data_IF_953584108652
#
_entry.id   IF_953584108652
#
_cell.length_a   1.000
_cell.length_b   1.000
_cell.length_c   1.000
_cell.angle_alpha   90.00
_cell.angle_beta   90.00
_cell.angle_gamma   90.00
#
_symmetry.space_group_name_H-M   'P 1'
#
loop_
_entity.id
_entity.type
_entity.pdbx_description
1 polymer ?
#
# COMPACT_ATOMS: atom_id res chain seq x y z
N UNK A 1 16.67 1.75 -3.45
CA UNK A 1 17.64 2.67 -4.49
C UNK A 1 17.61 2.32 -5.89
N UNK A 2 17.72 3.06 -6.53
CA UNK A 2 17.70 2.62 -8.04
C UNK A 2 18.75 3.02 -8.43
N UNK A 3 19.86 3.07 -8.03
CA UNK A 3 20.93 3.39 -8.43
C UNK A 3 21.82 2.54 -9.19
N UNK A 4 22.00 2.22 -10.46
CA UNK A 4 22.29 1.22 -11.15
C UNK A 4 21.46 0.50 -12.21
N UNK A 5 19.97 1.21 -12.12
CA UNK A 5 18.98 1.00 -13.45
C UNK A 5 19.59 2.20 -14.50
N UNK A 6 20.20 1.86 -15.40
CA UNK A 6 19.75 2.59 -16.74
C UNK A 6 18.70 3.59 -17.27
N UNK A 7 19.03 5.38 -16.94
CA UNK A 7 18.00 5.71 -16.98
C UNK A 7 17.45 5.40 -19.41
N UNK A 8 16.12 5.25 -19.20
CA UNK A 8 16.11 5.49 -20.70
C UNK A 8 15.82 6.96 -21.22
N UNK A 9 16.99 6.65 -22.65
CA UNK A 9 16.25 7.96 -23.41
C UNK A 9 16.56 7.23 -24.56
N UNK A 10 15.46 8.43 -25.53
CA UNK A 10 15.83 8.13 -27.05
C UNK A 10 16.88 7.84 -27.83
N UNK A 11 16.88 7.63 -28.68
CA UNK A 11 18.35 7.50 -29.43
C UNK A 11 18.24 8.70 -30.14
N UNK A 12 17.51 9.68 -30.48
CA UNK A 12 17.66 10.50 -30.64
C UNK A 12 18.08 11.93 -30.25
N UNK A 13 17.70 11.72 -28.94
CA UNK A 13 18.18 12.76 -27.89
C UNK A 13 19.55 13.37 -28.44
N UNK A 14 18.89 14.43 -28.53
CA UNK A 14 20.10 15.64 -29.19
C UNK A 14 21.15 16.86 -27.72
N UNK A 15 20.35 16.59 -26.62
CA UNK A 15 20.57 17.60 -25.16
C UNK A 15 21.97 17.16 -24.78
N UNK A 16 23.00 17.71 -24.52
CA UNK A 16 24.22 17.38 -23.74
C UNK A 16 23.94 17.89 -22.19
N UNK A 17 23.32 17.77 -22.28
CA UNK A 17 22.59 17.97 -20.16
C UNK A 17 22.25 16.21 -19.94
N UNK A 18 21.86 15.16 -20.77
CA UNK A 18 21.28 14.12 -20.02
C UNK A 18 22.28 13.26 -20.19
N UNK A 19 22.64 12.05 -19.19
CA UNK A 19 23.34 10.77 -19.78
C UNK A 19 22.94 10.10 -20.95
N UNK A 20 24.06 10.02 -21.65
CA UNK A 20 24.33 8.98 -22.64
C UNK A 20 22.68 8.40 -22.98
N UNK A 21 22.73 8.98 -24.26
CA UNK A 21 20.94 8.56 -25.09
C UNK A 21 20.42 6.62 -24.67
N UNK A 22 20.32 6.17 -24.14
CA UNK A 22 19.74 4.16 -23.68
C UNK A 22 18.76 4.01 -24.18
N UNK A 23 18.61 4.02 -25.28
CA UNK A 23 16.91 3.08 -25.38
C UNK A 23 16.64 1.77 -24.88
N UNK A 24 17.64 0.84 -24.41
CA UNK A 24 17.71 -0.26 -23.61
C UNK A 24 17.69 0.15 -21.77
N UNK A 25 17.32 1.49 -21.15
CA UNK A 25 17.26 1.63 -20.32
C UNK A 25 15.99 1.19 -19.58
N UNK A 26 15.99 1.18 -18.14
CA UNK A 26 14.65 0.67 -17.67
C UNK A 26 13.98 2.07 -16.82
N UNK A 27 15.14 3.16 -16.52
CA UNK A 27 14.20 4.18 -15.81
C UNK A 27 13.34 4.92 -16.46
N UNK A 28 12.65 5.90 -16.20
CA UNK A 28 12.11 6.83 -16.86
C UNK A 28 11.51 7.87 -15.75
N UNK A 29 12.18 8.95 -16.09
CA UNK A 29 12.07 10.04 -15.48
C UNK A 29 11.15 10.74 -15.82
N UNK A 30 9.68 11.05 -15.41
CA UNK A 30 8.92 11.67 -16.07
C UNK A 30 8.70 13.19 -15.24
N UNK A 31 9.15 13.22 -14.18
CA UNK A 31 9.67 14.91 -13.67
C UNK A 31 7.93 14.80 -13.15
N UNK A 32 7.78 16.37 -12.87
CA UNK A 32 6.64 16.53 -12.60
C UNK A 32 5.06 16.25 -13.36
N UNK A 33 4.94 15.13 -14.00
CA UNK A 33 3.83 14.32 -14.97
C UNK A 33 3.36 13.27 -14.47
N UNK A 34 2.80 13.65 -13.50
CA UNK A 34 1.98 12.03 -12.60
C UNK A 34 0.84 11.23 -13.93
N UNK A 35 -0.03 12.31 -14.10
CA UNK A 35 -0.88 11.60 -15.28
C UNK A 35 -0.02 10.40 -16.21
N UNK A 36 0.74 11.08 -17.01
CA UNK A 36 1.62 11.04 -18.22
C UNK A 36 2.09 9.89 -17.61
N UNK A 37 3.05 9.55 -16.36
CA UNK A 37 3.21 8.44 -15.59
C UNK A 37 2.49 7.03 -15.78
N UNK A 38 1.28 7.44 -15.22
CA UNK A 38 0.23 6.57 -14.92
C UNK A 38 0.29 5.95 -16.48
N UNK A 39 -0.28 7.02 -17.28
CA UNK A 39 -0.80 6.59 -18.51
C UNK A 39 0.06 5.78 -19.41
N UNK A 40 1.04 6.15 -19.38
CA UNK A 40 2.64 4.94 -19.61
C UNK A 40 2.33 3.95 -19.26
N UNK A 41 2.58 4.10 -18.24
CA UNK A 41 2.64 2.50 -17.38
C UNK A 41 1.74 1.60 -17.46
N UNK A 42 0.40 2.30 -17.82
CA UNK A 42 -1.35 1.18 -18.38
C UNK A 42 -0.56 1.04 -19.77
N UNK A 43 -0.05 1.76 -20.59
CA UNK A 43 0.14 1.71 -22.19
C UNK A 43 1.19 0.53 -22.19
N UNK A 44 2.46 0.66 -21.31
CA UNK A 44 3.65 -0.74 -21.14
C UNK A 44 2.77 -1.91 -20.83
N UNK A 45 1.51 -1.95 -19.93
CA UNK A 45 1.13 -3.39 -19.84
C UNK A 45 0.28 -3.94 -21.03
N UNK A 46 -0.52 -2.66 -21.66
CA UNK A 46 -1.18 -3.59 -22.55
C UNK A 46 -0.55 -3.98 -23.60
N UNK A 47 0.55 -3.34 -23.91
CA UNK A 47 1.47 -3.54 -25.20
C UNK A 47 2.55 -4.11 -24.74
N UNK A 48 2.54 -4.94 -23.87
CA UNK A 48 4.24 -5.91 -23.82
C UNK A 48 4.01 -6.72 -22.61
N UNK A 49 4.96 -7.36 -22.87
CA UNK A 49 5.07 -8.39 -21.35
C UNK A 49 5.92 -7.98 -20.65
N UNK A 50 6.25 -6.75 -20.69
CA UNK A 50 6.76 -5.81 -19.12
C UNK A 50 5.84 -5.66 -17.67
N UNK A 51 6.15 -5.80 -16.65
CA UNK A 51 5.36 -5.31 -16.04
C UNK A 51 5.79 -3.65 -15.39
N UNK A 52 5.42 -2.80 -15.22
CA UNK A 52 6.05 -1.39 -14.89
C UNK A 52 5.65 -1.12 -13.61
N UNK A 53 6.17 -0.27 -12.86
CA UNK A 53 5.58 0.32 -11.61
C UNK A 53 6.11 2.09 -11.82
N UNK A 54 4.72 2.61 -11.52
CA UNK A 54 4.90 4.55 -10.83
C UNK A 54 4.73 4.22 -9.67
N UNK A 55 5.83 5.38 -9.28
CA UNK A 55 6.03 6.25 -8.38
C UNK A 55 6.19 7.57 -7.76
N UNK A 56 5.43 7.72 -7.07
CA UNK A 56 5.21 9.41 -6.50
C UNK A 56 4.94 9.67 -5.48
N UNK A 57 5.29 10.76 -4.79
CA UNK A 57 4.23 10.88 -3.19
C UNK A 57 2.74 11.02 -3.08
N UNK A 58 2.17 10.19 -2.19
CA UNK A 58 0.49 10.32 -2.43
C UNK A 58 -0.35 11.04 -2.34
N UNK A 59 0.53 12.54 -2.19
CA UNK A 59 -0.65 13.73 -2.49
C UNK A 59 -0.83 13.84 -3.92
N UNK A 60 0.58 13.65 -4.57
CA UNK A 60 0.43 13.74 -6.41
C UNK A 60 -0.33 12.62 -6.76
N UNK A 61 -0.73 11.48 -6.38
CA UNK A 61 -1.84 11.01 -6.79
C UNK A 61 -2.82 11.14 -7.24
N UNK A 62 -3.42 12.30 -7.05
CA UNK A 62 -4.55 13.15 -7.59
C UNK A 62 -4.15 13.55 -8.69
N UNK A 63 -3.27 14.11 -8.78
CA UNK A 63 -2.87 14.08 -10.47
C UNK A 63 -2.80 13.25 -11.17
N UNK A 64 -2.31 11.87 -10.80
CA UNK A 64 -2.47 10.50 -11.54
C UNK A 64 -4.17 9.71 -11.13
N UNK A 65 -4.66 10.12 -10.53
CA UNK A 65 -6.06 9.62 -10.33
C UNK A 65 -6.98 9.13 -11.68
N UNK A 66 -7.00 10.20 -12.85
CA UNK A 66 -7.70 9.22 -13.89
C UNK A 66 -7.03 7.89 -14.53
N UNK A 67 -5.49 8.35 -14.42
CA UNK A 67 -5.04 7.10 -15.24
C UNK A 67 -5.07 5.82 -14.39
N UNK A 68 -5.31 5.56 -13.11
CA UNK A 68 -5.44 4.96 -11.84
C UNK A 68 -6.94 4.39 -12.06
N UNK A 69 -8.20 4.99 -12.31
CA UNK A 69 -8.89 4.35 -12.47
C UNK A 69 -9.61 4.10 -13.76
N UNK A 70 -8.72 4.70 -14.98
CA UNK A 70 -8.71 3.68 -16.03
C UNK A 70 -8.19 2.72 -16.08
N UNK A 71 -7.04 2.42 -15.44
CA UNK A 71 -6.74 0.91 -15.23
C UNK A 71 -7.43 -0.26 -14.50
N UNK A 72 -8.30 0.59 -13.26
CA UNK A 72 -8.99 0.01 -12.62
C UNK A 72 -10.52 -0.50 -12.83
N UNK A 73 -10.83 0.24 -14.49
CA UNK A 73 -11.91 -0.04 -15.33
C UNK A 73 -11.43 -1.12 -16.30
N UNK A 74 -10.18 -0.89 -16.87
CA UNK A 74 -9.78 -1.83 -17.48
C UNK A 74 -9.04 -3.08 -16.78
N UNK A 75 -9.17 -3.45 -15.94
CA UNK A 75 -9.05 -4.18 -15.02
C UNK A 75 -7.22 -4.93 -15.37
N UNK A 76 -6.63 -4.29 -15.60
CA UNK A 76 -4.93 -3.75 -15.49
C UNK A 76 -3.89 -4.05 -14.33
N UNK A 77 -3.32 -5.10 -14.03
CA UNK A 77 -2.64 -5.33 -12.94
C UNK A 77 -1.06 -4.37 -13.23
N UNK A 78 -1.60 -2.96 -12.82
CA UNK A 78 -0.42 -1.97 -12.37
C UNK A 78 -0.30 -1.46 -11.01
N UNK A 79 1.08 -1.36 -11.08
CA UNK A 79 1.69 -1.09 -9.36
C UNK A 79 1.69 0.14 -9.31
N UNK A 80 1.03 0.94 -8.88
CA UNK A 80 1.07 2.22 -8.25
C UNK A 80 2.20 2.31 -7.14
N UNK A 81 3.39 3.01 -6.56
CA UNK A 81 4.21 2.97 -5.68
C UNK A 81 4.17 4.23 -5.15
N UNK A 82 2.93 4.65 -4.12
CA UNK A 82 2.99 6.02 -3.47
C UNK A 82 3.57 6.01 -2.18
N UNK A 83 4.68 7.23 -1.70
CA UNK A 83 5.26 6.84 -0.50
C UNK A 83 4.59 8.38 0.44
N UNK A 84 5.13 8.52 1.34
CA UNK A 84 4.57 9.90 1.93
C UNK A 84 3.14 9.66 2.47
N UNK A 85 2.77 8.60 2.50
CA UNK A 85 1.13 8.03 2.72
C UNK A 85 0.10 9.13 3.44
N UNK A 86 1.10 9.83 4.87
CA UNK A 86 -0.04 10.77 5.77
C UNK A 86 0.33 11.86 6.68
N UNK A 87 0.10 12.70 7.67
CA UNK A 87 0.45 13.89 7.45
C UNK A 87 1.66 13.96 8.22
N UNK A 88 2.26 13.00 8.39
CA UNK A 88 4.16 12.31 9.36
C UNK A 88 4.63 13.00 8.31
N UNK A 89 4.51 13.51 7.21
CA UNK A 89 5.48 13.89 6.26
C UNK A 89 6.38 14.99 6.44
N UNK A 90 6.57 15.67 7.36
CA UNK A 90 7.35 16.35 7.90
C UNK A 90 7.53 18.12 7.53
N UNK A 91 8.91 18.40 6.84
CA UNK A 91 8.92 19.77 6.23
C UNK A 91 8.25 20.26 5.41
N UNK A 92 8.01 19.05 4.66
CA UNK A 92 7.28 19.78 2.96
C UNK A 92 5.61 20.30 3.43
N UNK A 93 5.46 20.02 4.59
CA UNK A 93 4.05 20.62 5.22
C UNK A 93 2.93 20.45 4.13
N UNK A 94 1.75 21.29 4.21
CA UNK A 94 -0.03 20.92 4.17
C UNK A 94 0.01 20.36 2.84
N UNK A 95 0.82 21.21 2.13
CA UNK A 95 0.53 20.76 0.76
C UNK A 95 1.42 19.72 -0.04
N UNK A 96 1.90 18.59 1.00
CA UNK A 96 2.31 17.30 0.92
C UNK A 96 1.46 16.58 1.84
N UNK A 97 0.91 16.84 2.69
CA UNK A 97 0.12 15.92 3.46
C UNK A 97 -0.73 15.40 2.98
N UNK A 98 -0.91 13.87 2.61
CA UNK A 98 -2.38 13.25 2.24
C UNK A 98 -3.55 13.42 3.59
N UNK A 99 -5.48 13.53 3.40
CA UNK A 99 -5.83 13.21 4.11
C UNK A 99 -6.98 12.08 3.75
N UNK A 100 -7.70 13.26 2.60
CA UNK A 100 -8.82 12.15 2.20
C UNK A 100 -8.47 10.89 1.36
N UNK A 101 -7.14 11.14 0.98
CA UNK A 101 -6.18 10.06 -0.49
C UNK A 101 -6.77 8.90 0.05
N UNK A 102 -6.53 8.17 1.17
CA UNK A 102 -7.10 6.54 0.93
C UNK A 102 -8.23 6.29 1.18
N UNK A 103 -9.38 7.43 1.70
CA UNK A 103 -10.72 7.12 1.59
C UNK A 103 -10.65 7.24 0.04
N UNK A 104 -10.77 8.34 -0.53
CA UNK A 104 -11.08 8.38 -1.61
C UNK A 104 -10.34 7.40 -3.02
N UNK A 105 -9.26 6.67 -2.55
CA UNK A 105 -8.69 5.61 -3.27
C UNK A 105 -9.14 4.83 -3.71
N UNK A 106 -9.67 4.20 -2.08
CA UNK A 106 -10.32 3.07 -1.94
C UNK A 106 -11.99 2.78 -2.24
N UNK A 107 -12.35 3.87 -3.01
CA UNK A 107 -14.12 4.54 -3.36
C UNK A 107 -13.38 4.11 -5.05
N UNK A 108 -12.55 3.77 -5.07
CA UNK A 108 -12.12 3.46 -6.86
C UNK A 108 -12.78 2.09 -6.94
N UNK A 109 -13.71 1.56 -7.64
CA UNK A 109 -14.00 -0.10 -7.61
C UNK A 109 -13.14 -0.44 -8.60
N UNK A 110 -12.29 -1.70 -7.93
CA UNK A 110 -11.74 -2.57 -8.76
C UNK A 110 -10.03 -2.24 -8.62
N UNK A 111 -9.84 -1.40 -7.20
CA UNK A 111 -8.70 -0.58 -6.94
C UNK A 111 -8.69 -1.38 -5.98
N UNK A 112 -7.40 -2.26 -5.49
CA UNK A 112 -6.48 -2.09 -4.70
C UNK A 112 -5.73 -1.57 -3.83
N UNK A 113 -5.59 -1.17 -2.81
CA UNK A 113 -5.39 -0.35 -1.81
C UNK A 113 -4.38 -1.19 -0.48
N UNK A 114 -2.99 -0.99 -1.07
CA UNK A 114 -2.61 -1.99 0.38
C UNK A 114 -1.46 -1.07 0.56
N UNK A 115 -1.75 -0.81 2.49
CA UNK A 115 -0.86 0.23 3.00
C UNK A 115 -0.09 -0.67 4.12
N UNK A 116 1.02 -1.20 4.32
CA UNK A 116 1.74 -2.60 5.01
C UNK A 116 2.03 -1.17 6.29
N UNK A 117 2.30 -2.40 7.57
CA UNK A 117 2.84 -1.35 8.43
C UNK A 117 4.43 -1.23 8.64
N UNK A 118 5.14 -2.32 7.71
CA UNK A 118 6.29 -2.26 7.65
C UNK A 118 7.49 -3.36 7.06
N UNK A 119 8.72 -3.46 7.27
CA UNK A 119 9.25 -4.23 6.53
C UNK A 119 8.66 -5.63 6.15
N UNK A 120 8.44 -6.15 6.78
CA UNK A 120 7.38 -7.74 6.51
C UNK A 120 6.45 -7.78 5.78
N UNK A 121 5.56 -7.00 6.49
CA UNK A 121 3.97 -6.63 5.50
C UNK A 121 4.60 -6.15 3.75
N UNK A 122 5.56 -5.44 4.19
CA UNK A 122 5.75 -4.82 2.64
C UNK A 122 6.31 -5.38 1.49
N UNK A 123 7.42 -6.43 2.32
CA UNK A 123 7.74 -7.74 1.41
C UNK A 123 6.65 -8.70 1.10
N UNK A 124 5.44 -8.96 1.93
CA UNK A 124 4.39 -9.61 1.50
C UNK A 124 3.63 -9.30 0.99
N UNK A 125 3.35 -7.76 0.82
CA UNK A 125 2.17 -7.33 0.15
C UNK A 125 2.92 -7.04 -1.31
N UNK A 126 4.47 -6.98 -1.83
CA UNK A 126 4.90 -7.07 -2.95
C UNK A 126 4.44 -8.51 -3.10
N UNK A 127 5.01 -9.66 -2.84
CA UNK A 127 5.25 -10.75 -3.27
C UNK A 127 3.63 -11.07 -3.50
N UNK A 128 2.58 -10.60 -2.95
CA UNK A 128 1.38 -11.08 -2.88
C UNK A 128 0.87 -10.46 -4.56
N UNK A 129 1.51 -9.28 -4.62
CA UNK A 129 0.95 -8.64 -6.06
C UNK A 129 1.43 -9.51 -6.95
N UNK A 130 2.58 -9.97 -7.27
CA UNK A 130 3.24 -10.59 -8.20
C UNK A 130 2.40 -12.28 -8.14
N UNK A 131 2.15 -12.86 -7.33
CA UNK A 131 1.98 -14.14 -7.44
C UNK A 131 0.36 -14.58 -7.53
N UNK A 132 -0.33 -13.17 -7.39
CA UNK A 132 -1.45 -13.50 -7.36
C UNK A 132 -2.12 -13.01 -8.73
N UNK A 133 -3.63 -14.52 -9.09
CA UNK A 133 -3.98 -14.28 -10.47
C UNK A 133 -4.83 -13.27 -11.45
N UNK A 134 -4.45 -12.08 -10.10
CA UNK A 134 -5.80 -11.03 -10.55
C UNK A 134 -5.33 -10.22 -11.74
N UNK A 135 -5.88 -9.14 -12.45
CA UNK A 135 -6.07 -8.30 -13.29
C UNK A 135 -6.12 -7.07 -12.92
N UNK A 136 -6.36 -6.95 -11.16
CA UNK A 136 -6.47 -5.50 -10.52
C UNK A 136 -5.47 -4.43 -10.27
N UNK A 137 -5.38 -3.46 -10.40
CA UNK A 137 -4.57 -2.29 -10.23
C UNK A 137 -4.02 -2.43 -8.64
N UNK A 138 -3.16 -2.19 -8.58
CA UNK A 138 -2.79 -1.90 -6.64
C UNK A 138 -1.86 -1.07 -6.39
N UNK A 139 -2.47 -0.24 -5.44
CA UNK A 139 -1.75 1.14 -5.04
C UNK A 139 -1.10 0.80 -3.82
N UNK A 140 0.34 0.72 -4.06
CA UNK A 140 1.29 0.24 -2.96
C UNK A 140 1.87 1.36 -2.01
N UNK A 141 0.67 1.93 -0.90
CA UNK A 141 1.08 3.10 0.04
C UNK A 141 1.72 3.40 0.94
N UNK A 142 2.76 3.36 1.45
CA UNK A 142 4.01 3.29 1.97
C UNK A 142 4.42 4.67 2.46
N UNK A 143 4.44 4.55 4.10
CA UNK A 143 5.02 5.85 4.70
C UNK A 143 6.54 6.02 4.79
N UNK A 144 6.49 7.40 4.91
CA UNK A 144 7.70 8.53 5.15
C UNK A 144 8.64 8.37 6.40
N UNK A 145 7.81 8.04 7.44
CA UNK A 145 8.60 7.98 8.52
C UNK A 145 9.20 6.35 8.92
N UNK A 146 10.42 6.00 9.49
CA UNK A 146 10.91 5.19 10.00
C UNK A 146 9.61 4.24 10.97
N UNK A 147 9.52 2.87 10.77
CA UNK A 147 8.59 2.34 11.50
C UNK A 147 9.88 1.28 12.27
N UNK A 148 9.15 1.08 13.09
CA UNK A 148 10.29 -0.15 13.86
C UNK A 148 9.22 -1.36 12.95
N UNK A 149 10.66 -2.69 12.74
CA UNK A 149 9.94 -4.20 12.55
C UNK A 149 9.57 -5.13 14.04
N UNK A 150 8.01 -4.80 14.12
CA UNK A 150 7.33 -5.44 14.85
C UNK A 150 7.93 -7.16 15.02
N UNK A 151 7.66 -7.51 15.83
CA UNK A 151 8.26 -9.58 16.11
C UNK A 151 6.88 -10.14 15.48
N UNK A 152 5.76 -9.31 16.11
CA UNK A 152 4.23 -9.97 15.53
C UNK A 152 4.26 -10.07 14.24
N UNK A 153 4.34 -9.26 13.28
CA UNK A 153 4.72 -9.15 11.84
C UNK A 153 5.37 -9.84 11.47
N UNK A 154 6.50 -10.62 12.08
CA UNK A 154 7.56 -11.20 11.57
C UNK A 154 7.16 -12.61 11.74
N UNK A 155 6.26 -13.46 12.28
CA UNK A 155 5.56 -14.40 12.50
C UNK A 155 4.22 -14.11 11.61
N UNK A 156 3.52 -13.44 11.87
CA UNK A 156 1.93 -13.79 10.94
C UNK A 156 2.17 -12.60 9.53
N UNK A 157 2.89 -12.04 9.20
CA UNK A 157 2.59 -11.72 8.08
C UNK A 157 2.61 -12.00 6.95
N UNK A 158 3.64 -13.04 6.62
CA UNK A 158 3.33 -14.08 5.52
C UNK A 158 2.14 -14.60 4.94
N UNK A 159 1.26 -15.57 6.17
CA UNK A 159 0.07 -15.75 6.01
C UNK A 159 -0.62 -14.71 5.91
N UNK A 160 -1.02 -13.86 6.59
CA UNK A 160 -1.95 -12.28 7.25
C UNK A 160 -1.87 -11.75 5.98
N UNK A 161 -1.03 -10.93 5.41
CA UNK A 161 -1.18 -10.02 4.22
C UNK A 161 -1.87 -10.61 3.04
N UNK A 162 -1.75 -11.57 2.69
CA UNK A 162 -2.65 -11.83 1.33
C UNK A 162 -3.87 -12.45 1.73
N UNK A 163 -4.11 -12.26 3.30
CA UNK A 163 -5.51 -12.22 3.61
C UNK A 163 -6.26 -11.18 3.46
N UNK A 164 -5.49 -9.88 3.20
CA UNK A 164 -5.76 -8.63 3.83
C UNK A 164 -6.00 -7.98 5.06
N UNK A 165 -6.44 -8.65 5.76
CA UNK A 165 -6.12 -8.35 7.36
C UNK A 165 -6.46 -9.49 8.19
N UNK A 166 -5.83 -9.80 9.32
CA UNK A 166 -5.58 -10.46 10.10
C UNK A 166 -5.37 -10.00 11.62
N UNK A 167 -5.21 -11.23 12.60
CA UNK A 167 -4.89 -10.75 14.16
C UNK A 167 -3.65 -10.65 14.10
N UNK A 168 -3.06 -9.39 14.61
CA UNK A 168 -1.72 -9.50 14.58
C UNK A 168 -1.22 -9.89 16.39
N UNK A 169 -2.28 -8.78 17.41
CA UNK A 169 -1.77 -9.26 18.63
C UNK A 169 -3.50 -9.83 19.20
N UNK A 170 -3.93 -11.02 19.94
CA UNK A 170 -4.79 -11.45 20.51
C UNK A 170 -5.14 -11.56 21.96
N UNK A 171 -6.13 -11.52 22.41
CA UNK A 171 -6.13 -11.79 23.99
C UNK A 171 -6.64 -13.10 24.41
N UNK A 172 -6.73 -14.14 25.66
CA UNK A 172 -7.39 -14.60 25.60
C UNK A 172 -9.00 -14.97 26.01
N UNK A 173 -10.11 -15.27 25.48
CA UNK A 173 -11.16 -15.68 24.96
C UNK A 173 -11.80 -14.86 24.10
N UNK A 174 -12.88 -13.97 24.39
CA UNK A 174 -13.24 -12.83 23.78
C UNK A 174 -12.67 -11.50 24.27
N UNK A 175 -11.93 -10.60 23.07
CA UNK A 175 -11.50 -9.39 23.10
C UNK A 175 -13.06 -8.58 23.68
N UNK A 176 -12.64 -7.77 24.87
CA UNK A 176 -13.30 -6.41 25.02
C UNK A 176 -13.63 -5.49 24.13
N UNK A 177 -12.30 -5.54 23.07
CA UNK A 177 -12.23 -4.21 22.06
C UNK A 177 -11.30 -4.71 21.01
N UNK A 178 -11.52 -4.30 20.19
CA UNK A 178 -10.75 -4.38 18.67
C UNK A 178 -10.46 -3.16 17.64
N UNK A 179 -9.19 -3.28 18.08
CA UNK A 179 -8.27 -2.32 17.36
C UNK A 179 -7.86 -2.30 15.83
N UNK A 180 -8.20 -2.02 14.47
CA UNK A 180 -8.08 -2.41 13.50
C UNK A 180 -6.93 -1.24 13.14
N UNK A 181 -5.57 -1.50 12.83
CA UNK A 181 -4.84 -0.68 12.32
C UNK A 181 -4.19 -1.04 10.73
N UNK A 182 -3.57 0.10 10.13
CA UNK A 182 -3.54 -0.07 8.57
C UNK A 182 -1.69 1.06 8.36
N UNK A 183 -0.84 0.80 7.76
CA UNK A 183 0.14 1.47 7.74
C UNK A 183 1.18 1.78 9.26
N UNK A 184 1.54 2.73 9.35
CA UNK A 184 2.63 3.22 10.06
C UNK A 184 1.85 3.07 11.43
N UNK A 185 0.27 3.30 11.52
CA UNK A 185 -0.46 3.10 13.12
C UNK A 185 -0.45 1.99 13.22
N UNK A 186 -0.38 0.96 12.95
CA UNK A 186 0.04 -0.40 13.53
C UNK A 186 1.06 0.17 14.47
N UNK A 187 1.88 0.22 14.82
CA UNK A 187 3.01 0.12 16.21
C UNK A 187 1.88 1.03 17.01
N UNK A 188 1.19 1.50 16.87
CA UNK A 188 0.70 2.44 17.62
C UNK A 188 -0.60 1.68 18.24
N UNK A 189 -1.23 0.95 17.50
CA UNK A 189 -2.31 0.10 18.25
C UNK A 189 -1.72 -1.40 18.85
N UNK A 190 -0.54 -1.62 18.68
CA UNK A 190 0.11 -2.56 19.51
C UNK A 190 0.40 -2.29 20.46
N UNK A 191 0.80 -1.16 21.02
CA UNK A 191 1.25 -0.12 21.67
C UNK A 191 0.18 0.22 22.69
N UNK A 192 -0.91 0.31 22.74
CA UNK A 192 -2.14 0.69 22.79
C UNK A 192 -2.48 -1.08 23.76
N UNK A 193 -3.09 -1.65 23.03
CA UNK A 193 -3.02 -2.86 23.19
C UNK A 193 -2.34 -3.14 24.42
N UNK A 194 -1.15 -3.19 24.74
CA UNK A 194 -0.57 -3.66 25.60
C UNK A 194 -0.50 -2.65 27.20
N UNK A 195 -1.03 -1.44 27.00
CA UNK A 195 -1.11 -0.42 28.17
C UNK A 195 -2.51 -1.21 28.54
N UNK A 196 -3.54 -1.20 27.76
CA UNK A 196 -5.29 -1.64 28.04
C UNK A 196 -5.35 -2.72 28.52
N UNK A 197 -4.26 -3.95 28.34
CA UNK A 197 -4.05 -5.07 29.21
C UNK A 197 -3.47 -4.71 30.54
N UNK A 198 -2.71 -4.24 30.79
CA UNK A 198 -1.74 -3.71 32.46
C UNK A 198 -3.12 -3.11 33.15
N UNK A 199 -4.58 -1.98 32.49
CA UNK A 199 -5.36 -1.86 32.90
C UNK A 199 -6.45 -2.74 33.25
N UNK A 200 -6.44 -4.29 32.85
CA UNK A 200 -7.23 -5.23 32.31
C UNK A 200 -8.42 -5.79 31.57
N UNK A 201 -8.02 -4.43 30.66
CA UNK A 201 -9.18 -4.61 29.56
C UNK A 201 -8.51 -4.96 28.45
N UNK A 202 -9.18 -6.64 27.41
CA UNK A 202 -8.48 -7.51 26.50
C UNK A 202 -9.14 -7.01 25.44
N UNK A 203 -7.95 -6.30 24.46
CA UNK A 203 -8.00 -5.98 23.07
C UNK A 203 -7.10 -6.72 22.27
N UNK A 204 -8.04 -6.98 21.40
CA UNK A 204 -7.42 -8.00 19.75
C UNK A 204 -7.04 -6.19 18.93
N UNK A 205 -5.55 -6.32 18.51
CA UNK A 205 -5.31 -5.82 17.12
C UNK A 205 -5.40 -6.31 15.71
N UNK A 206 -6.28 -5.93 14.99
CA UNK A 206 -5.76 -6.60 13.75
C UNK A 206 -5.41 -5.57 12.78
N UNK A 207 -4.34 -6.12 12.32
CA UNK A 207 -3.84 -5.70 11.48
C UNK A 207 -4.46 -5.53 9.73
N UNK A 208 -5.11 -4.39 8.88
CA UNK A 208 -5.46 -4.67 7.69
C UNK A 208 -4.45 -3.82 6.67
N UNK A 209 -3.89 -4.84 6.11
CA UNK A 209 -2.94 -4.00 5.16
C UNK A 209 -3.67 -3.52 3.90
N UNK A 210 -5.10 -4.42 3.45
CA UNK A 210 -5.80 -4.01 2.34
C UNK A 210 -6.56 -4.77 2.15
N UNK A 211 -7.87 -3.64 2.69
CA UNK A 211 -9.32 -4.02 3.44
C UNK A 211 -9.96 -4.63 1.85
N UNK A 212 -9.74 -4.61 0.77
CA UNK A 212 -10.27 -5.16 -0.65
C UNK A 212 -9.79 -6.93 -0.61
N UNK A 213 -8.54 -7.09 0.11
CA UNK A 213 -7.94 -8.53 -0.07
C UNK A 213 -8.95 -9.06 0.88
N UNK A 214 -9.53 -8.50 2.13
CA UNK A 214 -9.62 -9.30 3.13
C UNK A 214 -11.40 -9.19 3.06
N UNK A 215 -12.09 -8.40 2.10
CA UNK A 215 -12.90 -8.29 1.32
C UNK A 215 -13.52 -9.59 0.25
N UNK A 216 -12.57 -10.20 -0.12
CA UNK A 216 -12.33 -11.38 -1.02
C UNK A 216 -12.62 -12.71 0.30
N UNK A 217 -12.41 -12.79 1.31
CA UNK A 217 -12.35 -13.90 2.16
C UNK A 217 -14.08 -14.47 2.21
N UNK A 218 -13.71 -15.85 2.82
CA UNK A 218 -15.24 -16.20 3.08
C UNK A 218 -15.38 -15.60 4.37
N UNK A 219 -16.79 -16.11 4.85
CA UNK A 219 -17.33 -15.79 6.50
C UNK A 219 -16.98 -15.83 7.53
N UNK A 220 -16.61 -17.67 7.41
CA UNK A 220 -15.62 -17.74 8.54
C UNK A 220 -14.41 -17.16 8.42
N UNK A 221 -13.65 -16.67 7.94
CA UNK A 221 -12.33 -16.15 7.94
C UNK A 221 -12.84 -14.55 8.88
N UNK A 222 -13.79 -14.02 8.02
CA UNK A 222 -14.00 -12.62 8.48
C UNK A 222 -14.59 -12.41 9.90
N UNK A 223 -15.35 -13.55 10.31
CA UNK A 223 -15.68 -14.09 11.38
C UNK A 223 -14.63 -14.19 12.79
N UNK A 224 -14.06 -15.09 12.24
CA UNK A 224 -12.42 -15.36 13.42
C UNK A 224 -11.29 -14.15 13.07
N UNK A 225 -11.84 -13.15 12.50
CA UNK A 225 -11.24 -11.71 12.47
C UNK A 225 -11.40 -10.35 13.42
N UNK A 226 -12.90 -10.73 13.16
CA UNK A 226 -13.59 -9.62 13.21
C UNK A 226 -15.09 -10.45 13.45
N UNK A 227 -14.71 -10.61 14.93
CA UNK A 227 -16.14 -11.75 15.28
C UNK A 227 -17.25 -10.10 15.54
N UNK A 228 -18.33 -10.45 15.45
CA UNK A 228 -19.52 -9.94 15.07
C UNK A 228 -20.02 -9.50 16.65
N UNK A 229 -20.09 -10.66 17.18
CA UNK A 229 -20.00 -10.53 18.63
C UNK A 229 -19.63 -9.23 19.39
N UNK A 230 -17.98 -8.99 19.12
CA UNK A 230 -17.49 -7.65 19.94
C UNK A 230 -18.18 -6.45 18.88
N UNK A 231 -18.81 -5.47 19.46
CA UNK A 231 -19.30 -4.77 19.38
C UNK A 231 -18.33 -3.31 19.31
N UNK A 232 -17.51 -3.13 20.16
CA UNK A 232 -16.29 -2.32 20.66
C UNK A 232 -15.44 -2.62 19.94
N UNK A 233 -15.17 -1.67 18.63
CA UNK A 233 -14.36 -1.20 17.54
C UNK A 233 -13.76 0.12 17.11
N UNK A 234 -12.18 0.31 17.11
CA UNK A 234 -11.61 1.40 17.23
C UNK A 234 -10.91 1.09 15.82
N UNK A 235 -11.08 2.00 14.73
CA UNK A 235 -9.81 2.02 13.39
C UNK A 235 -8.90 3.32 13.25
N UNK A 236 -7.84 3.10 13.56
CA UNK A 236 -6.45 4.01 13.70
C UNK A 236 -5.95 4.02 12.18
#
# INVERSE_FOLDING_TARGET
DLKGAATFAPAECSTKQWPVCNEFGRQLHFGVREFTMGCITNGILLGSHTRPYGGTFFMFSDYERSAVRLAALMQIPNLYVWSHDSVAVGEDGPTHQPVEHLASFRAIPQLEVARPADAYETAEAYRYFFEKKNTLPTAMVLTRQGVPVLAETAEKAKDGVRKGAYVLVDTEGTPDVIIMATGSEVQWAVAAAKTLAGEGIKARVVSVPCLEWFEEQDAEYKEAVLPAAVKARVSV
#
